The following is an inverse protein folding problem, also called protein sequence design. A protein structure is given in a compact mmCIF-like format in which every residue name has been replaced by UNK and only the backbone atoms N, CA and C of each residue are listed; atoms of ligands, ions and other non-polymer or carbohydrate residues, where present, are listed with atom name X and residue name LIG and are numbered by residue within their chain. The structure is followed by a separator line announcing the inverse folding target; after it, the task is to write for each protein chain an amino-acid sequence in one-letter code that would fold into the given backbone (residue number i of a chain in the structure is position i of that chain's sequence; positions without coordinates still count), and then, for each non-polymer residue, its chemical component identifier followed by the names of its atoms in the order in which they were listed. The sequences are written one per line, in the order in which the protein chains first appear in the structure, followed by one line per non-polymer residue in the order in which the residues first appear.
data_IF_722395028718
#
_entry.id   IF_722395028718
#
_cell.length_a   1.000
_cell.length_b   1.000
_cell.length_c   1.000
_cell.angle_alpha   90.00
_cell.angle_beta   90.00
_cell.angle_gamma   90.00
#
_symmetry.space_group_name_H-M   'P 1'
#
loop_
_entity.id
_entity.type
_entity.pdbx_description
1 polymer ?
#
# COMPACT_ATOMS: atom_id res chain seq x y z
N UNK A 1 -9.22 10.85 -26.15
CA UNK A 1 -7.74 11.56 -25.96
C UNK A 1 -6.83 11.06 -24.91
N UNK A 2 -7.68 10.42 -23.65
CA UNK A 2 -7.09 9.99 -22.22
C UNK A 2 -6.93 8.56 -22.82
N UNK A 3 -7.53 8.29 -23.75
CA UNK A 3 -7.28 6.69 -23.85
C UNK A 3 -6.59 6.63 -25.14
N UNK A 4 -6.26 7.69 -25.46
CA UNK A 4 -5.21 7.29 -26.72
C UNK A 4 -3.85 7.93 -26.86
N UNK A 5 -3.37 8.04 -24.99
CA UNK A 5 -2.23 8.25 -24.65
C UNK A 5 -1.66 9.99 -24.96
N UNK A 6 -2.49 11.04 -25.36
CA UNK A 6 -2.24 12.19 -25.79
C UNK A 6 -3.04 13.05 -24.05
N UNK A 7 -2.26 13.02 -23.56
CA UNK A 7 -3.26 12.93 -21.94
C UNK A 7 -2.74 14.65 -21.49
N UNK A 8 -1.86 15.18 -22.24
CA UNK A 8 -1.16 17.13 -22.37
C UNK A 8 -2.54 17.82 -23.24
N UNK A 9 -3.12 16.38 -24.15
CA UNK A 9 -4.30 17.60 -25.16
C UNK A 9 -5.86 17.74 -24.61
N UNK A 10 -5.77 16.49 -24.06
CA UNK A 10 -6.40 16.12 -22.75
C UNK A 10 -7.18 17.25 -22.43
N UNK A 11 -5.84 17.34 -21.31
CA UNK A 11 -5.91 18.36 -20.07
C UNK A 11 -6.27 19.77 -20.69
N UNK A 12 -5.41 20.12 -22.01
CA UNK A 12 -5.58 21.42 -22.96
C UNK A 12 -7.27 21.72 -23.23
N UNK A 13 -7.92 20.72 -23.81
CA UNK A 13 -8.97 20.30 -24.09
C UNK A 13 -9.88 20.39 -23.23
N UNK A 14 -9.69 19.83 -21.69
CA UNK A 14 -10.99 20.18 -20.17
C UNK A 14 -10.52 21.64 -19.88
N UNK A 15 -9.22 22.12 -19.64
CA UNK A 15 -9.18 23.41 -19.35
C UNK A 15 -9.87 24.70 -20.15
N UNK A 16 -9.97 24.61 -21.44
CA UNK A 16 -10.93 24.77 -22.18
C UNK A 16 -12.32 24.99 -21.73
N UNK A 17 -12.90 23.48 -22.23
CA UNK A 17 -14.29 23.35 -21.32
C UNK A 17 -14.81 24.06 -20.13
N UNK A 18 -13.62 23.96 -19.22
CA UNK A 18 -14.15 24.24 -17.78
C UNK A 18 -14.41 25.64 -18.00
N UNK A 19 -13.94 26.74 -18.53
CA UNK A 19 -14.05 28.05 -18.87
C UNK A 19 -15.16 28.16 -19.47
N UNK A 20 -15.38 27.40 -20.81
CA UNK A 20 -16.47 27.72 -21.08
C UNK A 20 -17.84 27.65 -20.39
N UNK A 21 -17.62 26.43 -19.08
CA UNK A 21 -19.12 25.78 -18.68
C UNK A 21 -18.89 26.88 -17.66
N UNK A 22 -18.13 27.48 -17.13
CA UNK A 22 -18.05 28.45 -16.23
C UNK A 22 -18.91 29.58 -16.77
N UNK A 23 -18.10 30.31 -18.06
CA UNK A 23 -18.84 31.13 -18.36
C UNK A 23 -20.40 30.91 -18.80
N UNK A 24 -21.00 29.91 -19.58
CA UNK A 24 -22.42 29.61 -19.39
C UNK A 24 -23.37 29.19 -18.63
N UNK A 25 -22.65 29.41 -16.71
CA UNK A 25 -23.05 28.94 -15.90
C UNK A 25 -24.19 27.36 -15.57
N UNK A 26 -22.85 26.30 -16.31
CA UNK A 26 -23.34 25.35 -16.05
C UNK A 26 -22.23 24.21 -15.47
N UNK A 27 -22.91 24.59 -14.02
CA UNK A 27 -22.06 23.29 -13.35
C UNK A 27 -21.83 22.42 -13.34
N UNK A 28 -22.51 21.97 -13.95
CA UNK A 28 -21.96 20.12 -14.21
C UNK A 28 -21.14 20.28 -15.08
N UNK A 29 -21.16 20.38 -16.32
CA UNK A 29 -20.13 20.80 -17.12
C UNK A 29 -18.95 20.96 -16.42
N UNK A 30 -18.84 22.46 -15.56
CA UNK A 30 -17.82 22.33 -14.83
C UNK A 30 -17.25 21.58 -13.91
N UNK A 31 -17.58 20.84 -13.06
CA UNK A 31 -17.32 19.62 -12.64
C UNK A 31 -16.94 18.56 -13.11
N UNK A 32 -17.46 18.05 -14.22
CA UNK A 32 -17.19 16.91 -15.18
C UNK A 32 -15.98 17.55 -15.65
N UNK A 33 -15.80 18.73 -16.48
CA UNK A 33 -14.21 19.28 -17.00
C UNK A 33 -13.38 19.16 -15.49
N UNK A 34 -13.33 19.70 -14.31
CA UNK A 34 -12.37 19.36 -13.34
C UNK A 34 -11.95 17.89 -13.02
N UNK A 35 -13.17 16.96 -13.00
CA UNK A 35 -12.54 15.61 -12.94
C UNK A 35 -12.13 15.01 -14.44
N UNK A 36 -12.23 15.40 -15.54
CA UNK A 36 -11.67 15.21 -16.71
C UNK A 36 -10.20 15.74 -16.66
N UNK A 37 -9.62 17.04 -16.08
CA UNK A 37 -8.59 17.14 -15.83
C UNK A 37 -7.86 16.73 -14.58
N UNK A 38 -8.39 16.46 -13.40
CA UNK A 38 -7.93 15.71 -12.75
C UNK A 38 -7.49 13.84 -13.12
N UNK A 39 -7.78 13.62 -13.78
CA UNK A 39 -8.02 12.06 -14.45
C UNK A 39 -6.70 12.29 -15.63
N UNK A 40 -6.93 13.37 -16.47
CA UNK A 40 -5.90 13.53 -17.12
C UNK A 40 -4.31 14.02 -16.59
N UNK A 41 -4.37 14.47 -15.37
CA UNK A 41 -3.25 14.95 -14.59
C UNK A 41 -2.49 13.95 -13.94
N UNK A 42 -3.34 12.79 -13.43
CA UNK A 42 -3.07 11.48 -12.97
C UNK A 42 -2.03 10.32 -14.08
N UNK A 43 -2.97 10.30 -15.15
CA UNK A 43 -2.27 9.24 -16.31
C UNK A 43 -0.50 10.55 -16.57
N UNK A 44 -0.51 11.46 -17.11
CA UNK A 44 0.44 12.24 -17.02
C UNK A 44 1.61 12.21 -15.99
N UNK A 45 1.27 11.52 -14.96
CA UNK A 45 2.11 11.73 -13.63
C UNK A 45 2.48 9.82 -13.99
N UNK A 46 1.67 9.13 -14.20
CA UNK A 46 2.30 7.65 -14.20
C UNK A 46 2.59 7.40 -15.33
N UNK A 47 3.16 7.97 -16.49
CA UNK A 47 3.81 8.43 -17.52
C UNK A 47 5.63 8.73 -17.19
N UNK A 48 5.79 9.43 -16.16
CA UNK A 48 6.69 10.51 -15.65
C UNK A 48 7.24 10.18 -14.23
N UNK A 49 8.16 8.93 -14.11
CA UNK A 49 8.82 8.71 -12.50
C UNK A 49 9.12 9.75 -11.52
N UNK A 50 8.94 11.02 -11.76
CA UNK A 50 9.32 12.08 -10.62
C UNK A 50 8.45 12.44 -10.62
N UNK A 51 8.25 12.07 -9.35
CA UNK A 51 7.66 12.94 -7.71
C UNK A 51 6.35 13.40 -7.87
N UNK A 52 5.54 12.49 -8.06
CA UNK A 52 3.77 13.61 -7.97
C UNK A 52 3.91 14.17 -7.02
N UNK A 53 4.31 15.29 -6.88
CA UNK A 53 4.42 16.53 -5.35
C UNK A 53 3.55 17.03 -5.96
N UNK A 54 2.64 16.73 -6.50
CA UNK A 54 1.74 18.04 -7.43
C UNK A 54 0.30 18.58 -6.66
N UNK A 55 0.40 19.59 -5.62
CA UNK A 55 -0.92 20.23 -4.93
C UNK A 55 -1.75 20.54 -5.95
N UNK A 56 -1.39 20.69 -7.34
CA UNK A 56 -2.18 20.99 -8.15
C UNK A 56 -2.83 19.65 -8.53
N UNK A 57 -3.07 18.55 -8.37
CA UNK A 57 -4.24 17.93 -8.92
C UNK A 57 -5.18 17.72 -7.89
N UNK A 58 -4.84 17.99 -6.61
CA UNK A 58 -5.69 17.42 -5.54
C UNK A 58 -6.75 18.80 -5.61
N UNK A 59 -6.20 20.28 -5.98
CA UNK A 59 -7.26 21.13 -6.15
C UNK A 59 -8.32 20.97 -7.11
N UNK A 60 -8.25 20.61 -8.16
CA UNK A 60 -9.10 20.63 -9.02
C UNK A 60 -10.43 19.33 -8.81
N UNK A 61 -9.89 18.40 -8.31
CA UNK A 61 -10.70 17.13 -7.49
C UNK A 61 -11.20 18.06 -6.50
N UNK A 62 -10.50 18.69 -6.16
CA UNK A 62 -11.26 18.98 -4.45
C UNK A 62 -11.99 20.24 -4.93
N UNK A 63 -12.02 21.14 -5.79
CA UNK A 63 -12.81 21.86 -6.09
C UNK A 63 -14.04 21.64 -6.91
N UNK A 64 -13.78 20.19 -7.46
CA UNK A 64 -15.40 19.59 -8.25
C UNK A 64 -16.14 19.22 -6.99
N UNK A 65 -15.64 18.37 -6.07
CA UNK A 65 -16.04 18.26 -4.85
C UNK A 65 -17.03 18.77 -3.81
N UNK A 66 -16.40 20.49 -4.31
CA UNK A 66 -16.91 21.54 -3.57
C UNK A 66 -17.85 22.10 -3.85
N UNK A 67 -17.66 22.34 -5.72
CA UNK A 67 -18.89 22.83 -6.62
C UNK A 67 -20.14 22.10 -6.25
N UNK A 68 -19.60 20.72 -6.66
CA UNK A 68 -20.60 19.65 -6.22
C UNK A 68 -21.81 20.09 -5.12
N UNK A 69 -21.05 19.58 -3.97
CA UNK A 69 -21.35 20.50 -2.69
C UNK A 69 -22.44 21.57 -2.35
N UNK A 70 -21.97 22.76 -2.65
CA UNK A 70 -22.63 23.81 -2.87
C UNK A 70 -23.77 23.53 -4.03
N UNK A 71 -23.64 23.68 -4.98
CA UNK A 71 -24.54 23.71 -5.83
C UNK A 71 -25.50 22.34 -6.15
N UNK A 72 -25.68 21.67 -5.22
CA UNK A 72 -26.16 20.66 -4.82
C UNK A 72 -28.19 20.42 -4.27
N UNK A 73 -28.54 20.37 -6.11
CA UNK A 73 -29.74 20.59 -6.14
C UNK A 73 -30.43 19.14 -5.88
N UNK A 74 -29.65 18.23 -5.35
CA UNK A 74 -29.78 16.74 -5.12
C UNK A 74 -29.54 15.94 -6.13
N UNK A 75 -28.69 16.24 -6.97
CA UNK A 75 -27.84 15.26 -8.08
C UNK A 75 -26.72 14.55 -7.38
N UNK A 76 -27.32 13.49 -7.14
CA UNK A 76 -26.25 12.86 -6.38
C UNK A 76 -25.00 11.80 -7.41
N UNK A 77 -25.90 12.08 -8.32
CA UNK A 77 -24.21 11.09 -9.42
C UNK A 77 -23.18 11.86 -9.35
N UNK A 78 -23.38 13.12 -9.73
CA UNK A 78 -22.15 14.21 -10.12
C UNK A 78 -21.36 14.44 -8.72
N UNK A 79 -22.20 14.60 -7.71
CA UNK A 79 -21.68 14.52 -6.26
C UNK A 79 -21.12 12.84 -5.98
N UNK A 80 -21.20 11.67 -6.38
CA UNK A 80 -20.50 10.68 -6.09
C UNK A 80 -19.20 10.59 -7.25
N UNK A 81 -19.54 11.15 -8.37
CA UNK A 81 -18.08 10.89 -9.57
C UNK A 81 -16.99 11.92 -8.58
N UNK A 82 -17.56 13.47 -8.16
CA UNK A 82 -16.54 13.88 -7.31
C UNK A 82 -15.79 13.34 -6.52
N UNK A 83 -16.64 12.65 -5.71
CA UNK A 83 -15.89 11.81 -4.32
C UNK A 83 -15.05 10.70 -4.97
N UNK A 84 -15.41 10.20 -5.76
CA UNK A 84 -14.72 9.01 -6.21
C UNK A 84 -13.81 9.43 -7.10
N UNK A 85 -13.34 10.29 -8.04
CA UNK A 85 -12.44 10.95 -8.59
C UNK A 85 -11.34 11.33 -7.31
N UNK A 86 -12.09 12.35 -6.52
CA UNK A 86 -11.10 12.75 -5.27
C UNK A 86 -10.45 11.69 -4.84
N UNK A 87 -11.47 10.75 -3.87
CA UNK A 87 -10.72 9.46 -3.82
C UNK A 87 -9.12 9.21 -4.27
N UNK A 88 -9.84 8.25 -6.01
CA UNK A 88 -8.74 8.25 -6.28
C UNK A 88 -7.27 8.71 -6.65
N UNK A 89 -7.46 10.07 -6.78
CA UNK A 89 -6.22 11.21 -6.53
C UNK A 89 -5.44 11.05 -5.19
N UNK A 90 -6.42 10.94 -4.09
CA UNK A 90 -5.98 10.84 -2.59
C UNK A 90 -5.20 9.20 -3.08
N UNK A 91 -5.37 8.64 -3.46
CA UNK A 91 -5.09 6.93 -3.64
C UNK A 91 -3.62 7.38 -4.36
N UNK A 92 -3.31 7.71 -4.96
CA UNK A 92 -1.77 8.55 -5.73
C UNK A 92 -1.09 9.06 -5.01
N UNK A 93 -1.46 10.09 -3.89
CA UNK A 93 -0.51 10.87 -3.00
C UNK A 93 -0.78 10.41 -1.74
N UNK A 94 -0.89 9.11 -1.52
CA UNK A 94 -0.22 8.56 -0.36
C UNK A 94 -0.94 9.41 1.09
N UNK A 95 -2.15 9.26 0.34
CA UNK A 95 -2.82 9.83 1.79
C UNK A 95 -4.16 8.65 1.77
N UNK A 96 -3.87 7.66 2.40
CA UNK A 96 -4.86 6.86 2.79
C UNK A 96 -6.14 6.93 3.64
N UNK A 97 -6.32 7.98 4.92
CA UNK A 97 -7.34 7.97 5.57
C UNK A 97 -8.53 9.45 4.68
N UNK A 98 -7.71 10.39 3.90
CA UNK A 98 -8.49 11.01 3.35
C UNK A 98 -8.98 10.19 2.35
N UNK A 99 -8.65 9.54 1.56
CA UNK A 99 -9.00 8.57 0.47
C UNK A 99 -10.54 7.61 0.62
N UNK A 100 -10.10 7.01 1.78
CA UNK A 100 -11.29 6.34 2.27
C UNK A 100 -12.42 7.19 3.17
N UNK A 101 -12.24 8.36 3.55
CA UNK A 101 -13.66 9.72 3.77
C UNK A 101 -14.08 9.48 2.28
N UNK A 102 -13.37 10.30 1.48
CA UNK A 102 -13.61 10.54 -0.20
C UNK A 102 -14.76 9.35 -0.47
N UNK A 103 -13.94 7.82 -0.60
CA UNK A 103 -14.50 6.70 -0.93
C UNK A 103 -15.86 6.85 -0.61
N UNK A 104 -15.70 6.27 1.49
CA UNK A 104 -17.34 6.12 2.24
C UNK A 104 -18.49 7.47 1.73
N UNK A 105 -18.04 8.75 1.09
CA UNK A 105 -19.13 9.71 0.89
C UNK A 105 -19.11 9.40 -0.70
N UNK A 106 -18.66 9.32 -1.36
CA UNK A 106 -18.89 8.65 -3.07
C UNK A 106 -20.19 7.39 -3.19
N UNK A 107 -19.45 6.04 -1.85
CA UNK A 107 -20.76 4.67 -1.85
C UNK A 107 -21.98 5.71 -0.93
N UNK A 108 -21.89 6.46 -0.50
CA UNK A 108 -23.09 7.11 -0.09
C UNK A 108 -24.04 7.97 -1.22
N UNK A 109 -23.40 8.71 -2.04
CA UNK A 109 -23.68 9.01 -3.08
C UNK A 109 -24.18 8.44 -4.26
N UNK A 110 -23.77 7.12 -4.49
CA UNK A 110 -24.35 6.43 -5.36
C UNK A 110 -25.20 5.35 -5.06
N UNK A 111 -25.55 5.22 -3.71
CA UNK A 111 -26.39 4.13 -2.89
C UNK A 111 -27.91 5.41 -2.93
N UNK A 112 -27.53 6.76 -3.03
CA UNK A 112 -28.94 7.77 -3.08
C UNK A 112 -29.20 7.85 -4.68
N UNK A 113 -28.27 7.74 -5.33
CA UNK A 113 -28.59 7.48 -7.18
C UNK A 113 -29.01 6.63 -7.45
N UNK A 114 -28.93 5.69 -6.89
CA UNK A 114 -29.37 3.78 -7.34
C UNK A 114 -28.25 3.42 -8.90
N UNK A 115 -27.19 4.09 -8.36
CA UNK A 115 -26.27 3.72 -9.44
C UNK A 115 -25.17 2.35 -8.66
N UNK A 116 -25.60 1.50 -8.41
CA UNK A 116 -24.88 0.39 -7.70
C UNK A 116 -23.84 -0.28 -8.74
N UNK A 117 -23.79 -0.61 -9.77
CA UNK A 117 -22.31 -0.53 -10.61
C UNK A 117 -21.38 0.06 -9.81
N UNK A 118 -21.58 1.58 -10.20
CA UNK A 118 -20.26 2.59 -10.03
C UNK A 118 -20.33 2.33 -8.19
N UNK A 119 -21.24 2.00 -7.47
CA UNK A 119 -20.98 1.94 -5.93
C UNK A 119 -20.11 0.67 -5.88
N UNK A 120 -20.14 -0.07 -6.88
CA UNK A 120 -19.24 -1.13 -6.79
C UNK A 120 -17.54 -0.96 -6.82
N UNK A 121 -17.75 -0.21 -7.68
CA UNK A 121 -15.66 1.18 -7.96
C UNK A 121 -15.55 1.98 -6.84
N UNK A 122 -16.34 2.20 -5.97
CA UNK A 122 -16.45 3.22 -4.97
C UNK A 122 -16.06 2.32 -3.54
N UNK A 123 -16.49 1.10 -3.39
CA UNK A 123 -16.35 0.02 -2.11
C UNK A 123 -14.77 -0.50 -2.78
N UNK A 124 -14.34 -0.86 -4.05
CA UNK A 124 -13.05 -1.03 -4.23
C UNK A 124 -11.66 0.19 -4.05
N UNK A 125 -12.15 1.40 -4.61
CA UNK A 125 -11.48 2.63 -4.11
C UNK A 125 -10.95 2.73 -2.06
N UNK A 126 -12.24 2.04 -2.00
CA UNK A 126 -12.55 2.29 -0.05
C UNK A 126 -11.45 0.81 0.06
N UNK A 127 -11.62 -0.24 -0.02
CA UNK A 127 -10.60 -1.32 0.47
C UNK A 127 -9.18 -0.56 -0.32
N UNK A 128 -8.61 -0.66 -1.54
CA UNK A 128 -7.80 0.23 -1.64
C UNK A 128 -7.06 1.17 -0.70
N UNK A 129 -7.79 2.35 -0.01
CA UNK A 129 -7.21 2.90 1.07
C UNK A 129 -7.19 2.50 2.75
N UNK A 130 -8.26 1.65 2.43
CA UNK A 130 -8.01 0.43 3.69
C UNK A 130 -6.60 -0.03 3.37
N UNK A 131 -6.40 -0.51 2.13
CA UNK A 131 -5.21 -1.38 2.24
C UNK A 131 -4.17 -0.68 2.47
N UNK A 132 -3.85 0.67 2.24
CA UNK A 132 -2.81 1.41 2.21
C UNK A 132 -2.77 2.06 3.42
N UNK A 133 -3.85 1.84 4.69
CA UNK A 133 -4.01 2.33 5.60
C UNK A 133 -3.39 1.05 6.85
N UNK A 134 -3.23 -0.35 6.48
CA UNK A 134 -3.02 -1.69 7.15
C UNK A 134 -4.24 -2.09 7.63
N UNK A 135 -5.66 -1.53 7.45
CA UNK A 135 -6.68 -1.88 7.76
C UNK A 135 -7.28 -3.81 7.24
N UNK A 136 -6.40 -4.46 7.04
CA UNK A 136 -6.90 -5.66 5.70
C UNK A 136 -8.13 -6.22 6.26
N UNK A 137 -8.64 -6.00 7.45
CA UNK A 137 -10.03 -6.95 7.55
C UNK A 137 -10.86 -5.86 6.77
N UNK A 138 -11.46 -4.75 7.44
CA UNK A 138 -12.05 -4.06 6.24
C UNK A 138 -11.67 -3.78 4.92
N UNK A 139 -10.82 -3.84 4.54
CA UNK A 139 -10.30 -3.60 3.10
C UNK A 139 -11.15 -5.15 2.21
N UNK A 140 -10.91 -6.29 2.98
CA UNK A 140 -11.87 -7.50 2.48
C UNK A 140 -12.97 -7.42 2.46
N UNK A 141 -13.53 -6.61 3.86
CA UNK A 141 -14.94 -6.45 3.72
C UNK A 141 -15.93 -5.81 2.94
N UNK A 142 -15.22 -4.49 2.47
CA UNK A 142 -15.51 -3.82 1.14
C UNK A 142 -15.24 -4.68 -0.08
N UNK A 143 -13.96 -5.30 -0.41
CA UNK A 143 -14.24 -6.14 -1.67
C UNK A 143 -15.12 -7.12 -1.76
N UNK A 144 -15.60 -7.80 -1.08
CA UNK A 144 -16.49 -8.69 -0.50
C UNK A 144 -17.85 -7.93 -0.96
N UNK A 145 -18.21 -6.99 -0.37
CA UNK A 145 -19.28 -6.50 -1.33
C UNK A 145 -19.45 -5.72 -2.49
N UNK A 146 -18.00 -5.15 -2.77
CA UNK A 146 -18.23 -4.60 -4.21
C UNK A 146 -18.04 -6.30 -4.85
N UNK A 147 -17.61 -7.18 -4.87
CA UNK A 147 -17.51 -8.32 -5.84
C UNK A 147 -18.80 -9.31 -5.76
N UNK A 148 -20.03 -8.83 -4.99
CA UNK A 148 -21.33 -9.40 -5.27
C UNK A 148 -22.25 -8.52 -6.32
N UNK A 149 -21.95 -6.94 -6.02
CA UNK A 149 -21.84 -5.80 -6.96
C UNK A 149 -21.69 -6.11 -8.68
N UNK A 150 -20.16 -6.28 -8.72
CA UNK A 150 -20.26 -6.63 -9.77
C UNK A 150 -20.31 -8.36 -10.50
N UNK A 151 -20.17 -9.30 -9.83
CA UNK A 151 -21.34 -10.43 -9.87
C UNK A 151 -22.73 -10.28 -10.62
N UNK A 152 -23.63 -9.61 -9.85
CA UNK A 152 -24.75 -9.16 -10.22
C UNK A 152 -24.80 -8.24 -11.37
N UNK A 153 -24.01 -7.73 -11.69
CA UNK A 153 -23.58 -6.85 -13.17
C UNK A 153 -23.01 -7.66 -14.06
N UNK A 154 -21.73 -8.96 -14.31
CA UNK A 154 -21.30 -9.32 -14.80
C UNK A 154 -20.22 -8.58 -15.35
N UNK A 155 -19.85 -7.58 -14.74
CA UNK A 155 -18.51 -6.80 -14.25
C UNK A 155 -17.36 -7.52 -14.17
N UNK A 156 -16.60 -8.08 -15.24
CA UNK A 156 -15.22 -9.00 -15.09
C UNK A 156 -14.18 -7.68 -14.76
N UNK A 157 -14.42 -7.30 -15.47
CA UNK A 157 -13.00 -5.94 -15.08
C UNK A 157 -13.12 -5.05 -13.62
N UNK A 158 -14.27 -4.98 -12.73
CA UNK A 158 -14.69 -4.47 -11.67
C UNK A 158 -14.21 -5.86 -10.99
N UNK A 159 -14.40 -7.31 -11.25
CA UNK A 159 -14.02 -8.47 -10.26
C UNK A 159 -12.34 -8.93 -10.53
N UNK A 160 -11.80 -8.10 -11.62
CA UNK A 160 -10.46 -8.44 -11.98
C UNK A 160 -9.48 -7.34 -11.21
N UNK A 161 -10.18 -6.48 -10.33
CA UNK A 161 -9.83 -5.69 -9.54
C UNK A 161 -10.07 -5.77 -8.10
N UNK A 162 -10.89 -6.67 -8.03
CA UNK A 162 -11.34 -7.23 -6.56
C UNK A 162 -10.11 -8.49 -6.04
N UNK A 163 -9.88 -9.04 -7.34
CA UNK A 163 -8.56 -10.31 -6.82
C UNK A 163 -7.65 -9.68 -7.05
N UNK A 164 -7.26 -8.57 -7.61
CA UNK A 164 -6.04 -7.69 -7.52
C UNK A 164 -5.74 -6.95 -6.24
N UNK A 165 -6.44 -6.80 -5.95
CA UNK A 165 -6.62 -5.98 -4.28
C UNK A 165 -6.40 -6.97 -3.36
N UNK A 166 -7.49 -8.48 -3.38
CA UNK A 166 -7.19 -9.55 -2.38
C UNK A 166 -5.50 -10.02 -2.47
N UNK A 167 -5.05 -10.11 -3.32
CA UNK A 167 -3.40 -10.58 -3.67
C UNK A 167 -2.93 -9.58 -3.28
N UNK A 168 -2.85 -8.10 -3.52
CA UNK A 168 -2.07 -7.34 -2.55
C UNK A 168 -2.52 -7.20 -1.43
N UNK A 169 -3.24 -7.55 -0.65
CA UNK A 169 -3.23 -7.85 0.37
C UNK A 169 -2.60 -9.29 1.17
N UNK A 170 -3.13 -10.17 0.73
CA UNK A 170 -2.36 -11.44 1.00
C UNK A 170 -0.84 -11.54 0.88
N UNK A 171 -0.50 -10.76 -0.49
CA UNK A 171 1.25 -9.86 -0.10
C UNK A 171 1.45 -9.34 0.88
N UNK A 172 0.38 -8.48 1.02
CA UNK A 172 1.05 -7.16 2.26
C UNK A 172 0.99 -7.99 3.61
N UNK A 173 0.26 -8.89 3.87
CA UNK A 173 0.16 -9.99 5.20
C UNK A 173 1.51 -11.35 5.11
N UNK A 174 2.33 -11.07 3.90
CA UNK A 174 3.14 -12.45 3.58
C UNK A 174 2.06 -13.85 3.86
N UNK A 175 1.06 -13.65 3.15
CA UNK A 175 0.26 -15.15 3.09
C UNK A 175 0.91 -15.09 0.90
N UNK A 176 1.25 -16.42 0.90
CA UNK A 176 1.13 -16.79 -0.62
C UNK A 176 -0.60 -16.60 -1.16
N UNK A 177 -0.20 -15.72 -2.50
CA UNK A 177 -1.29 -15.60 -3.01
C UNK A 177 -1.93 -16.99 -3.96
N UNK A 178 -3.34 -17.00 -3.79
CA UNK A 178 -3.96 -17.78 -4.14
C UNK A 178 -2.81 -18.06 -6.06
N UNK A 179 -2.95 -17.41 -6.53
CA UNK A 179 -2.14 -17.61 -7.80
C UNK A 179 -0.34 -18.19 -7.53
N UNK A 180 -0.52 -18.07 -6.70
CA UNK A 180 1.28 -18.51 -6.52
C UNK A 180 0.81 -20.12 -5.37
N UNK A 181 0.05 -19.97 -4.38
CA UNK A 181 -0.19 -21.56 -4.26
C UNK A 181 -0.81 -22.21 -5.32
N UNK A 182 -1.29 -21.77 -6.75
CA UNK A 182 -1.67 -22.79 -7.73
C UNK A 182 -0.43 -23.29 -8.68
N UNK A 183 0.67 -22.03 -8.78
CA UNK A 183 1.59 -22.34 -9.34
C UNK A 183 2.31 -23.00 -8.81
N UNK A 184 2.63 -23.22 -7.36
CA UNK A 184 2.90 -23.82 -6.25
C UNK A 184 2.62 -25.50 -6.80
N UNK A 185 1.15 -25.83 -6.45
CA UNK A 185 0.79 -27.10 -6.82
C UNK A 185 0.80 -27.71 -7.83
N UNK A 186 0.76 -26.85 -9.29
CA UNK A 186 1.28 -27.17 -10.58
C UNK A 186 2.67 -27.90 -10.95
N UNK A 187 3.70 -26.95 -10.11
CA UNK A 187 5.27 -27.05 -9.92
C UNK A 187 4.88 -28.67 -8.86
N UNK A 188 4.42 -29.06 -7.98
CA UNK A 188 4.27 -29.94 -6.87
C UNK A 188 4.05 -31.16 -7.95
N UNK A 189 2.86 -31.29 -8.78
CA UNK A 189 2.16 -31.99 -9.68
C UNK A 189 3.33 -32.84 -10.66
N UNK A 190 3.95 -31.29 -11.21
CA UNK A 190 4.79 -31.90 -12.30
C UNK A 190 5.69 -32.77 -11.79
N UNK A 191 6.53 -32.27 -10.67
CA UNK A 191 7.47 -33.01 -9.86
C UNK A 191 7.32 -34.15 -9.59
N UNK A 192 6.03 -34.02 -8.84
CA UNK A 192 5.43 -35.75 -9.16
C UNK A 192 5.36 -36.57 -9.96
N UNK A 193 5.09 -36.39 -11.05
CA UNK A 193 4.73 -36.72 -12.31
C UNK A 193 6.17 -37.38 -13.15
N UNK A 194 7.25 -36.38 -12.76
CA UNK A 194 8.54 -36.77 -13.30
C UNK A 194 9.07 -37.61 -12.46
N UNK A 195 8.79 -37.87 -11.03
CA UNK A 195 9.24 -39.05 -10.29
C UNK A 195 8.42 -40.03 -10.55
N UNK A 196 7.28 -40.04 -10.56
CA UNK A 196 6.55 -41.21 -11.31
C UNK A 196 7.23 -41.79 -12.53
N UNK A 197 7.50 -40.85 -13.70
CA UNK A 197 7.83 -41.22 -15.02
C UNK A 197 9.53 -42.29 -14.65
N UNK A 198 9.81 -41.23 -13.91
CA UNK A 198 11.49 -42.10 -13.13
C UNK A 198 11.50 -43.27 -12.91
N UNK A 199 10.15 -43.42 -11.79
CA UNK A 199 9.68 -44.74 -11.46
C UNK A 199 10.01 -45.62 -12.00
N UNK A 200 8.81 -45.66 -13.39
CA UNK A 200 8.50 -46.73 -14.28
C UNK A 200 9.50 -46.93 -15.21
N UNK A 201 10.46 -45.57 -15.32
CA UNK A 201 12.04 -45.71 -16.52
C UNK A 201 12.56 -47.02 -15.57
N UNK A 202 12.77 -46.95 -14.11
CA UNK A 202 13.50 -48.08 -13.16
C UNK A 202 12.45 -49.31 -13.18
N UNK A 203 11.74 -49.77 -13.39
CA UNK A 203 11.08 -50.86 -13.63
C UNK A 203 11.31 -51.35 -14.92
N UNK A 204 11.56 -50.89 -15.92
CA UNK A 204 11.55 -51.09 -17.69
C UNK A 204 12.70 -51.94 -17.39
N UNK A 205 14.21 -51.11 -16.94
CA UNK A 205 15.43 -51.18 -16.79
C UNK A 205 16.49 -50.97 -16.04
N UNK A 206 17.17 -52.17 -15.76
CA UNK A 206 17.82 -52.98 -15.07
C UNK A 206 19.12 -52.28 -14.65
N UNK A 207 19.04 -51.60 -13.56
CA UNK A 207 20.52 -50.79 -12.58
C UNK A 207 21.44 -50.09 -13.15
N UNK A 208 20.93 -48.92 -13.15
CA UNK A 208 21.86 -47.93 -12.66
C UNK A 208 20.97 -46.03 -13.20
N UNK A 209 20.86 -45.56 -12.15
CA UNK A 209 20.83 -43.96 -11.98
C UNK A 209 21.48 -43.41 -12.71
N UNK A 210 21.23 -42.91 -13.99
CA UNK A 210 21.92 -41.74 -14.74
C UNK A 210 22.28 -40.71 -14.61
N UNK A 211 23.66 -40.26 -13.89
CA UNK A 211 24.14 -38.99 -13.35
C UNK A 211 24.04 -38.01 -13.49
N UNK A 212 23.07 -37.74 -14.56
CA UNK A 212 22.20 -36.26 -14.57
C UNK A 212 21.39 -35.85 -14.01
N UNK A 213 20.75 -37.35 -13.27
CA UNK A 213 19.53 -36.83 -12.22
C UNK A 213 20.18 -36.48 -10.65
N UNK A 214 21.20 -37.07 -9.84
CA UNK A 214 21.61 -36.58 -9.06
C UNK A 214 22.31 -34.82 -9.48
N UNK A 215 22.74 -34.68 -10.45
CA UNK A 215 22.70 -33.37 -10.51
C UNK A 215 21.51 -32.24 -10.04
N UNK A 216 20.28 -33.25 -11.05
CA UNK A 216 19.23 -32.29 -10.96
C UNK A 216 18.39 -32.31 -9.55
N UNK A 217 18.45 -33.40 -9.39
CA UNK A 217 18.16 -33.35 -7.56
C UNK A 217 18.94 -32.51 -6.42
N UNK A 218 20.45 -32.38 -6.55
CA UNK A 218 21.30 -31.81 -5.78
C UNK A 218 21.11 -29.76 -6.54
N UNK A 219 20.39 -29.59 -7.56
CA UNK A 219 20.42 -28.10 -7.80
C UNK A 219 18.82 -27.88 -7.09
N UNK A 220 17.98 -28.48 -7.35
CA UNK A 220 16.74 -28.49 -6.28
C UNK A 220 16.65 -28.43 -4.86
N UNK A 221 17.75 -29.39 -4.56
CA UNK A 221 17.87 -29.21 -3.03
C UNK A 221 18.67 -27.58 -2.54
N UNK A 222 19.27 -27.10 -3.49
CA UNK A 222 20.42 -25.70 -3.18
C UNK A 222 19.35 -24.83 -3.69
N UNK A 223 18.43 -25.25 -4.85
CA UNK A 223 17.36 -23.68 -5.12
C UNK A 223 16.40 -23.50 -4.09
N UNK A 224 16.19 -25.25 -3.04
CA UNK A 224 14.90 -25.02 -2.05
C UNK A 224 15.85 -24.11 -0.62
N UNK A 225 16.98 -24.20 -0.67
CA UNK A 225 17.79 -23.80 0.37
C UNK A 225 17.69 -22.08 0.18
N UNK A 226 18.16 -22.02 -1.01
CA UNK A 226 17.95 -20.42 -1.57
C UNK A 226 16.99 -19.85 -1.44
N UNK A 227 15.60 -20.57 -2.06
CA UNK A 227 14.65 -19.68 -1.58
C UNK A 227 14.01 -19.73 0.26
N UNK A 228 14.49 -20.65 0.73
CA UNK A 228 14.45 -20.47 2.20
C UNK A 228 15.15 -19.63 3.34
N UNK A 229 16.21 -19.11 2.43
CA UNK A 229 16.88 -18.08 2.85
C UNK A 229 16.85 -16.69 2.33
N UNK A 230 16.03 -16.92 0.93
CA UNK A 230 15.07 -15.86 0.29
C UNK A 230 13.98 -15.35 1.08
N UNK A 231 13.49 -16.01 1.55
CA UNK A 231 11.76 -15.82 2.07
C UNK A 231 12.05 -14.95 3.22
N UNK A 232 12.60 -14.11 3.35
CA UNK A 232 12.43 -12.76 4.21
C UNK A 232 12.51 -11.38 3.58
N UNK A 233 10.96 -11.57 3.86
CA UNK A 233 10.10 -10.59 2.64
C UNK A 233 10.73 -8.79 3.04
N UNK A 234 11.38 -8.13 2.61
CA UNK A 234 11.93 -6.83 3.13
C UNK A 234 10.82 -6.24 2.50
N UNK A 235 10.11 -4.99 3.21
CA UNK A 235 9.52 -4.18 2.56
C UNK A 235 10.31 -3.38 2.13
N UNK A 236 9.74 -2.87 0.82
CA UNK A 236 10.15 -1.97 -0.13
C UNK A 236 9.70 -0.81 0.74
N UNK A 237 10.52 -0.28 1.67
CA UNK A 237 10.87 0.84 2.05
C UNK A 237 12.04 1.47 1.39
N UNK A 238 12.16 2.40 0.37
CA UNK A 238 13.68 2.50 -0.04
C UNK A 238 14.15 3.94 1.28
N UNK A 239 15.47 3.28 1.71
CA UNK A 239 15.78 3.65 2.80
C UNK A 239 17.35 4.50 2.30
N UNK A 240 17.04 5.77 2.64
CA UNK A 240 18.40 6.84 2.82
C UNK A 240 19.05 6.28 4.49
N UNK A 241 19.53 4.40 4.50
CA UNK A 241 20.16 4.49 5.76
C UNK A 241 21.09 5.06 6.26
N UNK A 242 20.79 5.77 7.05
CA UNK A 242 21.79 6.97 8.31
C UNK A 242 22.25 5.42 9.36
N UNK A 243 22.71 4.89 9.38
CA UNK A 243 23.22 4.13 11.04
C UNK A 243 23.70 5.17 11.92
N UNK A 244 22.40 5.06 12.81
CA UNK A 244 22.77 5.59 13.99
C UNK A 244 24.47 5.11 14.76
N UNK A 245 25.70 6.13 14.35
CA UNK A 245 26.87 5.85 15.19
C UNK A 245 27.08 6.17 16.70
N UNK A 246 26.78 5.11 17.35
CA UNK A 246 26.86 4.43 18.63
C UNK A 246 28.35 4.63 20.03
N UNK A 247 29.03 5.07 18.79
CA UNK A 247 30.55 5.32 19.09
C UNK A 247 31.11 6.46 19.91
N UNK A 248 30.30 7.88 19.62
CA UNK A 248 30.59 9.27 20.18
C UNK A 248 29.60 9.60 21.47
N UNK A 249 28.55 9.14 21.87
CA UNK A 249 27.61 9.54 22.99
C UNK A 249 26.33 9.72 22.12
N UNK A 250 25.31 9.27 22.22
CA UNK A 250 24.26 9.62 21.57
C UNK A 250 23.32 10.93 22.28
N UNK A 251 22.97 11.76 21.49
CA UNK A 251 22.35 13.12 21.56
C UNK A 251 20.96 12.56 21.51
N UNK A 252 19.93 13.19 23.03
CA UNK A 252 18.67 12.53 22.79
C UNK A 252 17.89 13.18 21.44
N UNK A 253 18.39 14.42 21.10
CA UNK A 253 17.58 15.09 20.05
C UNK A 253 17.51 14.44 18.47
N UNK A 254 18.85 13.66 18.57
CA UNK A 254 19.76 12.84 17.17
C UNK A 254 18.68 11.11 17.13
N UNK A 255 18.29 11.08 18.37
CA UNK A 255 17.66 9.66 18.79
C UNK A 255 16.41 9.58 18.91
N UNK A 256 15.55 10.69 18.85
CA UNK A 256 14.20 11.27 19.02
C UNK A 256 13.90 11.61 17.55
N UNK A 257 14.60 12.53 16.91
CA UNK A 257 14.33 12.92 15.40
C UNK A 257 14.83 11.47 14.54
N UNK A 258 15.25 10.29 14.73
CA UNK A 258 15.37 9.28 14.05
C UNK A 258 14.19 8.15 14.10
N UNK A 259 14.04 8.17 15.68
CA UNK A 259 12.47 7.35 16.02
C UNK A 259 11.22 8.16 15.46
N UNK A 260 11.27 9.67 15.07
CA UNK A 260 10.26 10.54 14.41
C UNK A 260 10.11 10.26 13.14
N UNK A 261 11.08 10.28 12.68
CA UNK A 261 11.20 9.91 10.96
C UNK A 261 11.42 8.11 10.79
N UNK A 262 11.77 7.25 11.32
CA UNK A 262 10.89 6.05 11.37
C UNK A 262 9.46 5.93 11.26
N UNK A 263 8.57 6.92 12.18
CA UNK A 263 7.39 6.61 12.87
C UNK A 263 6.40 7.52 11.93
N UNK A 264 6.73 8.54 10.99
CA UNK A 264 6.53 9.22 10.39
C UNK A 264 6.35 8.26 8.96
N UNK A 265 7.10 8.04 8.56
CA UNK A 265 8.05 7.32 7.41
C UNK A 265 6.44 5.64 7.61
N UNK A 266 6.22 5.00 8.58
CA UNK A 266 5.39 4.43 8.66
C UNK A 266 4.32 4.20 8.61
N UNK A 267 4.01 5.76 9.52
CA UNK A 267 2.70 5.91 9.75
C UNK A 267 2.00 6.95 8.98
N UNK A 268 2.64 7.23 7.83
CA UNK A 268 2.26 8.47 6.62
C UNK A 268 2.00 9.06 6.47
N UNK A 269 2.42 10.54 8.14
CA UNK A 269 2.28 11.81 8.56
C UNK A 269 3.27 12.56 9.27
N UNK A 270 3.99 13.34 8.95
CA UNK A 270 5.40 13.80 9.13
C UNK A 270 4.77 15.15 9.86
N UNK A 271 3.80 15.89 10.43
CA UNK A 271 3.33 17.02 10.74
C UNK A 271 2.57 16.53 11.62
N UNK A 272 3.20 17.14 13.18
CA UNK A 272 2.46 17.33 14.28
C UNK A 272 2.93 15.37 15.45
N UNK A 273 4.12 14.78 14.68
CA UNK A 273 3.76 14.20 16.26
C UNK A 273 4.87 14.52 17.23
N UNK A 274 4.12 15.11 17.88
CA UNK A 274 4.86 15.10 19.61
C UNK A 274 5.60 14.05 20.22
N UNK A 275 6.52 14.40 20.66
CA UNK A 275 7.30 12.98 21.27
C UNK A 275 6.99 12.37 22.67
N UNK A 276 5.82 12.75 22.97
CA UNK A 276 4.99 12.33 24.57
C UNK A 276 3.46 11.54 23.93
N UNK A 277 3.35 12.04 22.52
CA UNK A 277 2.06 11.42 22.62
C UNK A 277 2.17 9.71 22.15
N UNK A 278 1.46 8.83 22.82
CA UNK A 278 1.14 7.60 22.19
C UNK A 278 1.44 7.39 20.65
N UNK A 279 2.21 6.57 20.46
CA UNK A 279 2.08 6.69 19.17
C UNK A 279 0.98 5.47 18.43
N UNK A 280 0.75 4.78 19.46
CA UNK A 280 -0.68 4.31 19.08
C UNK A 280 -1.80 5.15 18.63
N UNK A 281 -2.17 6.35 19.61
CA UNK A 281 -3.11 7.46 18.91
C UNK A 281 -2.69 7.99 17.97
N UNK A 282 -0.81 8.67 17.62
CA UNK A 282 -0.66 8.35 16.38
C UNK A 282 -0.57 7.97 14.94
N UNK A 283 -1.25 6.40 15.23
CA UNK A 283 -1.82 5.89 14.01
C UNK A 283 -0.80 4.61 14.08
N UNK A 284 0.09 4.28 14.86
CA UNK A 284 0.99 2.85 15.09
C UNK A 284 0.36 1.79 15.26
N UNK A 285 -0.10 0.72 14.89
CA UNK A 285 -0.86 -0.23 14.75
C UNK A 285 -0.06 -1.43 15.34
N UNK A 286 -0.88 -2.08 15.78
CA UNK A 286 -0.06 -3.73 16.61
C UNK A 286 1.36 -4.49 15.53
N UNK A 287 0.25 -4.64 14.23
CA UNK A 287 1.37 -4.99 13.04
C UNK A 287 2.44 -3.86 12.54
N UNK A 288 2.39 -2.72 12.73
CA UNK A 288 3.48 -1.40 11.96
C UNK A 288 4.22 -1.10 13.41
N UNK A 289 3.51 -1.68 14.59
CA UNK A 289 4.72 -1.69 15.55
C UNK A 289 5.73 -2.44 15.52
N UNK A 290 5.76 -3.41 15.55
CA UNK A 290 6.87 -4.83 15.00
C UNK A 290 7.61 -4.27 14.23
N UNK A 291 7.59 -3.80 12.58
CA UNK A 291 8.13 -3.16 11.90
C UNK A 291 9.07 -1.90 12.45
N UNK A 292 8.59 -1.16 13.01
CA UNK A 292 8.98 0.09 13.47
C UNK A 292 10.22 -0.56 14.49
N UNK A 293 10.21 -1.51 15.58
CA UNK A 293 11.22 -2.40 16.12
C UNK A 293 11.90 -3.04 15.48
N UNK A 294 11.85 -3.33 14.71
CA UNK A 294 12.68 -4.49 13.48
C UNK A 294 13.60 -3.24 12.95
N UNK A 295 12.93 -1.67 12.14
CA UNK A 295 13.97 -1.13 11.82
C UNK A 295 14.82 -0.05 12.77
N UNK A 296 14.29 0.27 13.62
CA UNK A 296 15.35 0.78 14.95
C UNK A 296 16.16 -0.32 15.28
N UNK A 297 15.22 -1.37 15.41
CA UNK A 297 16.89 -2.52 15.98
C UNK A 297 18.03 -2.84 15.33
N UNK A 298 17.87 -2.15 13.65
CA UNK A 298 18.74 -1.94 12.87
C UNK A 298 19.97 -0.75 12.74
N UNK A 299 19.22 -0.05 13.26
CA UNK A 299 19.72 1.22 12.86
C UNK A 299 20.71 1.35 14.53
N UNK A 300 20.24 0.74 15.85
CA UNK A 300 21.18 0.53 16.87
C UNK A 300 21.66 -0.62 17.02
N UNK A 301 22.49 -0.75 16.75
CA UNK A 301 23.07 -2.13 16.26
C UNK A 301 24.00 -3.04 17.59
N UNK A 302 23.25 -3.72 18.46
CA UNK A 302 23.91 -4.48 19.95
C UNK A 302 22.75 -3.92 20.92
N UNK A 303 22.05 -2.87 20.71
CA UNK A 303 21.03 -2.82 21.88
C UNK A 303 19.73 -3.57 21.43
N UNK A 304 19.62 -4.59 22.27
CA UNK A 304 18.76 -5.29 23.03
C UNK A 304 17.12 -4.47 22.58
N UNK A 305 16.54 -4.61 21.48
CA UNK A 305 15.15 -4.18 21.42
C UNK A 305 13.99 -5.19 22.11
N UNK A 306 13.30 -5.31 22.82
CA UNK A 306 12.31 -6.07 23.30
C UNK A 306 11.30 -6.17 22.53
N UNK A 307 10.52 -7.14 22.10
CA UNK A 307 8.86 -7.31 21.26
C UNK A 307 7.95 -6.85 22.03
N UNK A 308 8.44 -6.24 23.33
CA UNK A 308 7.26 -5.54 24.08
C UNK A 308 7.24 -4.24 23.71
N UNK A 309 8.52 -3.18 23.26
CA UNK A 309 8.48 -1.77 23.30
C UNK A 309 7.98 -1.30 23.51
N UNK A 310 7.03 -1.13 22.26
CA UNK A 310 6.07 0.09 22.09
C UNK A 310 4.84 0.02 23.32
N UNK A 311 4.58 -1.41 23.70
CA UNK A 311 3.70 -1.29 24.96
C UNK A 311 4.76 -0.49 25.57
N UNK A 312 5.74 -1.17 25.95
CA UNK A 312 6.21 -0.84 27.41
C UNK A 312 7.15 1.19 27.70
N UNK A 313 7.24 1.72 26.55
CA UNK A 313 7.97 2.66 25.94
C UNK A 313 6.41 3.17 24.79
N UNK A 314 5.68 3.89 24.88
CA UNK A 314 4.67 3.95 23.89
C UNK A 314 4.73 5.32 23.37
N UNK A 315 5.79 6.24 23.61
CA UNK A 315 6.21 7.37 22.81
C UNK A 315 7.63 7.39 22.43
N UNK A 316 7.92 8.28 21.64
CA UNK A 316 9.13 8.50 21.00
C UNK A 316 9.93 9.42 21.84
N UNK A 317 9.63 9.72 22.73
CA UNK A 317 10.50 9.76 23.91
C UNK A 317 11.03 9.16 24.87
N UNK A 318 10.26 7.78 25.13
CA UNK A 318 10.24 7.11 25.88
C UNK A 318 11.16 5.89 25.69
N UNK A 319 10.72 5.85 24.16
CA UNK A 319 11.87 4.81 23.03
C UNK A 319 13.38 5.14 23.12
N UNK A 320 13.27 6.50 23.03
CA UNK A 320 14.68 7.09 23.20
C UNK A 320 15.34 7.54 24.38
N UNK A 321 14.87 7.01 25.58
CA UNK A 321 14.95 7.03 26.86
C UNK A 321 15.70 5.38 26.93
N UNK A 322 14.82 4.89 26.82
CA UNK A 322 15.77 3.50 26.84
C UNK A 322 16.68 3.08 25.87
N UNK A 323 16.70 3.89 24.87
CA UNK A 323 17.47 3.82 23.90
C UNK A 323 18.75 4.13 24.07
N UNK A 324 19.13 5.20 25.24
CA UNK A 324 20.21 5.94 25.72
C UNK A 324 21.33 5.16 26.90
N UNK A 325 19.55 5.03 27.70
CA UNK A 325 20.32 4.13 28.89
C UNK A 325 20.69 2.40 28.65
N UNK A 326 20.14 2.39 27.82
CA UNK A 326 20.56 0.67 27.00
C UNK A 326 22.45 0.69 26.38
N UNK A 327 22.44 2.09 25.79
CA UNK A 327 23.52 2.71 25.18
C UNK A 327 24.43 3.05 26.21
N UNK A 328 24.48 3.08 27.72
CA UNK A 328 25.18 3.74 28.50
C UNK A 328 25.55 2.30 29.56
N UNK A 329 24.51 1.56 29.81
CA UNK A 329 25.23 0.41 30.44
C UNK A 329 26.23 -0.34 29.61
N UNK A 330 25.80 -0.47 28.36
CA UNK A 330 27.06 -1.42 27.34
C UNK A 330 28.24 -0.60 27.35
N UNK A 331 28.33 0.96 27.42
CA UNK A 331 29.23 1.39 27.35
C UNK A 331 30.11 1.02 28.69
N UNK A 332 29.44 1.11 29.52
CA UNK A 332 29.87 1.09 31.26
C UNK A 332 30.22 -0.67 31.59
N UNK A 333 29.93 -1.23 30.85
CA UNK A 333 30.26 -3.07 30.29
C UNK A 333 31.50 -3.11 29.92
N UNK A 334 31.88 -2.42 28.45
CA UNK A 334 33.12 -2.66 27.79
C UNK A 334 34.06 -1.76 28.52
N UNK A 335 33.97 -0.81 29.72
CA UNK A 335 35.17 -0.45 30.24
C UNK A 335 36.09 -1.67 31.50
N UNK A 336 34.54 -2.46 31.76
CA UNK A 336 35.14 -3.49 32.60
C UNK A 336 35.74 -4.74 31.95
N UNK A 337 35.76 -5.00 30.82
CA UNK A 337 36.70 -5.93 30.02
C UNK A 337 38.02 -5.40 29.72
#
# INVERSE_FOLDING_TARGET
HASSGASTDALRAAEKSELLFRECGDWKGEVDALLAMSESKVSVCEDNDRTCGNLNILKFAKAAVKLAKERRAGDWVCLGNAHYTYAKVLLQTNSARGAGLAAKDAVRAFRKAGMEQRKGYALLAWAQADLKGGYFGDARGHLEKADAIFSNFDDNDGRGKVYQVNDDIDRAMGIPTQAELEAQRQQEMMMMQQQAMQWQMMQQGGGQMPQNVQMIQQQQYMQDEEQKRGGGGASAFSREASVIDLSGGLDATVVQGKIRALAAQIIGDDEDMETDTPLMEAGLTSNTAVLLRDELSRDVPGINLPPTLIFDYPSIGAIAEFILEASAKKALKGKKQ
#
